data_IF_723944968931
#
_entry.id   IF_723944968931
#
_cell.length_a   1.000
_cell.length_b   1.000
_cell.length_c   1.000
_cell.angle_alpha   90.00
_cell.angle_beta   90.00
_cell.angle_gamma   90.00
#
_symmetry.space_group_name_H-M   'P 1'
#
loop_
_entity.id
_entity.type
_entity.pdbx_description
1 polymer ?
#
# COMPACT_ATOMS: atom_id res chain seq x y z
N UNK A 1 -20.78 -31.22 13.46
CA UNK A 1 -19.81 -30.02 12.92
C UNK A 1 -20.16 -29.34 11.80
N UNK A 2 -20.17 -27.71 12.20
CA UNK A 2 -20.69 -26.51 11.13
C UNK A 2 -19.79 -25.85 11.61
N UNK A 3 -18.32 -25.69 10.98
CA UNK A 3 -17.46 -24.64 10.28
C UNK A 3 -17.85 -23.65 10.01
N UNK A 4 -18.33 -22.49 11.15
CA UNK A 4 -18.60 -21.29 10.95
C UNK A 4 -17.71 -20.14 10.74
N UNK A 5 -17.34 -20.66 9.47
CA UNK A 5 -16.82 -19.32 8.40
C UNK A 5 -16.40 -17.94 9.48
N UNK A 6 -16.26 -17.58 9.91
CA UNK A 6 -16.18 -16.32 10.38
C UNK A 6 -15.37 -15.38 9.65
N UNK A 7 -16.51 -15.02 8.93
CA UNK A 7 -16.62 -13.46 7.95
C UNK A 7 -15.51 -12.32 8.92
N UNK A 8 -14.31 -12.14 8.71
CA UNK A 8 -13.27 -10.77 8.90
C UNK A 8 -13.99 -9.65 8.88
N UNK A 9 -15.01 -9.51 9.47
CA UNK A 9 -15.18 -8.16 8.92
C UNK A 9 -14.07 -7.23 9.73
N UNK A 10 -13.46 -6.41 8.33
CA UNK A 10 -12.80 -5.19 8.93
C UNK A 10 -12.64 -4.39 9.82
N UNK A 11 -12.31 -4.38 10.78
CA UNK A 11 -12.27 -3.54 11.74
C UNK A 11 -11.65 -1.95 11.30
N UNK A 12 -12.36 -1.37 12.16
CA UNK A 12 -12.96 0.45 11.73
C UNK A 12 -11.27 1.25 11.88
N UNK A 13 -10.10 0.95 12.42
CA UNK A 13 -9.20 1.57 12.91
C UNK A 13 -8.42 2.05 11.84
N UNK A 14 -8.87 1.98 10.45
CA UNK A 14 -7.95 2.10 9.47
C UNK A 14 -8.78 3.17 8.58
N UNK A 15 -9.66 3.67 8.35
CA UNK A 15 -10.69 4.64 7.52
C UNK A 15 -10.29 5.40 6.23
N UNK A 16 -8.67 5.67 6.39
CA UNK A 16 -8.19 6.21 5.22
C UNK A 16 -8.22 5.32 3.84
N UNK A 17 -7.71 4.13 3.97
CA UNK A 17 -7.27 3.36 2.95
C UNK A 17 -8.28 3.13 2.04
N UNK A 18 -9.64 2.20 2.18
CA UNK A 18 -10.59 2.57 1.07
C UNK A 18 -11.07 3.96 0.09
N UNK A 19 -10.83 5.01 0.64
CA UNK A 19 -11.03 6.57 0.44
C UNK A 19 -9.42 6.78 -0.62
N UNK A 20 -8.62 6.92 -0.08
CA UNK A 20 -7.43 7.20 -0.90
C UNK A 20 -7.70 5.50 -2.10
N UNK A 21 -7.92 4.42 -1.91
CA UNK A 21 -8.26 3.97 -3.65
C UNK A 21 -9.63 3.89 -3.97
N UNK A 22 -9.99 5.11 -3.54
CA UNK A 22 -11.31 5.51 -4.58
C UNK A 22 -12.56 4.58 -4.48
N UNK A 23 -12.62 3.42 -2.74
CA UNK A 23 -13.94 2.69 -2.85
C UNK A 23 -14.30 3.65 -1.89
N UNK A 24 -15.41 3.40 -1.38
CA UNK A 24 -16.97 4.18 -0.64
C UNK A 24 -16.90 3.16 0.42
N UNK A 25 -16.85 4.03 1.38
CA UNK A 25 -16.85 3.56 2.79
C UNK A 25 -17.98 2.38 3.10
N UNK A 26 -17.77 0.99 2.77
CA UNK A 26 -19.11 0.31 3.16
C UNK A 26 -18.81 -0.86 1.76
N UNK A 27 -18.05 -0.49 0.84
CA UNK A 27 -17.92 -1.86 -0.29
C UNK A 27 -17.15 -2.81 0.19
N UNK A 28 -17.93 -3.84 -0.31
CA UNK A 28 -17.40 -5.53 0.55
C UNK A 28 -15.88 -5.43 -0.58
N UNK A 29 -15.21 -5.71 -0.35
CA UNK A 29 -13.64 -6.24 -0.71
C UNK A 29 -13.73 -7.56 -0.92
N UNK A 30 -13.44 -7.83 -2.17
CA UNK A 30 -13.09 -9.62 -2.62
C UNK A 30 -12.05 -9.88 -1.05
N UNK A 31 -11.98 -11.21 -0.55
CA UNK A 31 -10.88 -12.10 0.27
C UNK A 31 -9.73 -11.88 -0.76
N UNK A 32 -9.36 -11.28 -1.85
CA UNK A 32 -8.16 -11.32 -2.43
C UNK A 32 -7.82 -10.29 -1.97
N UNK A 33 -8.28 -9.04 -2.19
CA UNK A 33 -8.18 -7.78 -2.24
C UNK A 33 -7.70 -7.00 -0.79
N UNK A 34 -8.63 -7.90 -0.14
CA UNK A 34 -7.89 -7.93 1.66
C UNK A 34 -6.77 -8.37 2.02
N UNK A 35 -6.25 -9.54 1.46
CA UNK A 35 -5.17 -10.13 1.73
C UNK A 35 -4.14 -9.14 0.72
N UNK A 36 -3.77 -8.83 -0.43
CA UNK A 36 -3.46 -7.82 -0.80
C UNK A 36 -2.57 -6.78 -0.09
N UNK A 37 -3.80 -5.76 0.39
CA UNK A 37 -3.57 -4.81 1.51
C UNK A 37 -2.99 -5.34 2.67
N UNK A 38 -3.46 -6.52 3.36
CA UNK A 38 -2.38 -6.59 4.52
C UNK A 38 -1.34 -7.00 4.19
N UNK A 39 -0.82 -7.67 3.22
CA UNK A 39 0.58 -7.75 2.42
C UNK A 39 1.33 -6.01 2.20
N UNK A 40 0.56 -5.47 2.16
CA UNK A 40 0.92 -4.10 1.15
C UNK A 40 1.38 -3.25 2.99
N UNK A 41 0.35 -3.28 3.35
CA UNK A 41 0.27 -2.72 5.18
C UNK A 41 1.41 -2.92 5.85
N UNK A 42 1.47 -4.66 5.98
CA UNK A 42 2.56 -5.26 6.91
C UNK A 42 4.14 -4.84 6.29
N UNK A 43 4.55 -5.26 4.92
CA UNK A 43 5.33 -4.82 4.31
C UNK A 43 5.70 -3.01 4.64
N UNK A 44 4.76 -2.12 4.90
CA UNK A 44 5.12 -0.87 4.35
C UNK A 44 5.53 -0.54 6.08
N UNK A 45 5.02 -1.20 7.07
CA UNK A 45 5.57 -0.97 8.40
C UNK A 45 6.96 -1.40 8.93
N UNK A 46 7.16 -2.43 7.73
CA UNK A 46 8.50 -3.03 8.13
C UNK A 46 9.51 -1.88 7.13
N UNK A 47 9.29 -1.89 6.52
CA UNK A 47 10.25 -0.66 5.85
C UNK A 47 10.73 0.51 5.61
N UNK A 48 9.15 1.42 6.15
CA UNK A 48 9.42 2.62 6.24
C UNK A 48 10.28 3.22 7.13
N UNK A 49 11.03 4.37 7.04
CA UNK A 49 12.22 4.62 8.54
C UNK A 49 11.48 6.08 8.66
N UNK A 50 11.95 7.11 9.64
CA UNK A 50 11.71 8.23 9.74
C UNK A 50 12.92 9.10 9.04
N UNK A 51 14.11 8.33 8.98
CA UNK A 51 15.00 9.26 8.32
C UNK A 51 15.13 8.85 6.13
N UNK A 52 13.54 8.29 6.04
CA UNK A 52 13.74 8.31 4.68
C UNK A 52 12.89 9.43 4.27
N UNK A 53 14.06 10.10 3.07
CA UNK A 53 13.31 11.18 2.29
C UNK A 53 11.81 10.92 2.07
N UNK A 54 10.88 12.24 1.18
CA UNK A 54 9.63 11.73 0.79
C UNK A 54 9.84 10.81 0.19
N UNK A 55 10.87 11.00 -1.29
CA UNK A 55 11.06 10.23 -2.44
C UNK A 55 11.56 8.86 -2.52
N UNK A 56 12.17 8.04 -1.37
CA UNK A 56 12.69 7.21 -0.35
C UNK A 56 11.35 6.80 -0.15
N UNK A 57 10.68 7.34 0.91
CA UNK A 57 9.50 6.76 1.63
C UNK A 57 8.46 6.14 -0.02
N UNK A 58 8.04 7.23 -1.12
CA UNK A 58 7.28 6.75 -1.79
C UNK A 58 7.76 5.95 -2.91
N UNK A 59 8.87 5.78 -2.95
CA UNK A 59 9.80 4.33 -3.63
C UNK A 59 9.20 3.35 -3.05
N UNK A 60 9.34 3.10 -1.41
CA UNK A 60 9.34 2.20 -0.37
C UNK A 60 7.89 1.63 -0.81
N UNK A 61 6.57 2.60 -0.42
CA UNK A 61 5.10 2.59 -0.96
C UNK A 61 5.15 1.61 -2.19
N UNK A 62 5.75 2.47 -3.56
CA UNK A 62 5.69 1.58 -4.97
C UNK A 62 6.30 0.43 -4.83
N UNK A 63 7.13 -0.31 -3.94
CA UNK A 63 7.79 -1.31 -4.02
C UNK A 63 6.71 -2.67 -3.26
N UNK A 64 5.93 -1.91 -2.24
CA UNK A 64 5.14 -3.13 -1.60
C UNK A 64 3.69 -2.58 -2.47
N UNK A 65 3.81 -2.01 -3.02
CA UNK A 65 2.32 -2.28 -3.83
C UNK A 65 2.32 -3.25 -5.01
N UNK A 66 3.83 -3.20 -5.78
CA UNK A 66 3.61 -4.05 -6.67
C UNK A 66 4.11 -5.20 -6.19
N UNK A 67 4.74 -5.67 -5.11
CA UNK A 67 4.83 -6.94 -4.34
C UNK A 67 3.50 -7.63 -3.81
N UNK A 68 2.54 -6.80 -3.24
CA UNK A 68 1.45 -7.23 -2.69
C UNK A 68 0.57 -7.54 -4.46
N UNK A 69 0.76 -6.85 -5.08
CA UNK A 69 -0.21 -7.00 -6.29
C UNK A 69 0.11 -8.27 -7.26
N UNK A 70 1.85 -8.64 -7.66
CA UNK A 70 2.11 -8.89 -8.53
C UNK A 70 3.31 -10.07 -8.10
N UNK A 71 3.42 -10.27 -6.75
CA UNK A 71 4.27 -10.65 -6.30
C UNK A 71 5.62 -10.70 -6.04
N UNK A 72 6.69 -10.56 -4.94
CA UNK A 72 8.10 -9.90 -4.54
C UNK A 72 8.91 -10.20 -6.24
N UNK A 73 8.73 -11.23 -6.86
CA UNK A 73 9.83 -12.00 -8.04
C UNK A 73 9.51 -11.14 -9.14
N UNK A 74 8.69 -9.63 -9.13
CA UNK A 74 8.72 -8.63 -9.96
C UNK A 74 9.16 -7.38 -9.41
N UNK A 75 9.49 -7.38 -8.11
CA UNK A 75 9.95 -6.15 -7.30
C UNK A 75 11.62 -6.54 -7.66
N UNK A 76 12.13 -7.92 -7.14
CA UNK A 76 13.43 -8.19 -7.42
C UNK A 76 14.22 -8.53 -8.91
N UNK A 77 13.15 -8.14 -10.33
CA UNK A 77 13.54 -8.19 -11.67
C UNK A 77 14.32 -7.27 -11.71
N UNK A 78 15.60 -7.46 -12.75
CA UNK A 78 16.29 -6.07 -12.80
C UNK A 78 15.37 -4.95 -13.87
N UNK A 79 14.25 -5.36 -14.55
CA UNK A 79 13.66 -4.40 -15.51
C UNK A 79 12.79 -3.86 -13.98
N UNK A 80 12.30 -4.21 -13.44
CA UNK A 80 11.19 -3.30 -12.13
C UNK A 80 11.86 -2.01 -11.38
N UNK A 81 13.26 -1.54 -11.65
CA UNK A 81 14.17 -0.69 -11.36
C UNK A 81 13.21 0.65 -11.69
N UNK A 82 13.63 0.77 -13.07
CA UNK A 82 13.26 1.63 -14.06
C UNK A 82 11.58 2.00 -14.11
N UNK A 83 10.90 0.95 -13.45
CA UNK A 83 9.03 0.91 -13.56
C UNK A 83 9.14 1.63 -12.43
N UNK A 84 9.76 1.16 -10.97
CA UNK A 84 9.35 1.86 -9.90
C UNK A 84 10.35 3.28 -10.06
N UNK A 85 11.22 3.78 -10.27
CA UNK A 85 11.87 4.90 -10.90
C UNK A 85 10.85 5.33 -11.26
N UNK A 86 10.47 5.38 -12.83
CA UNK A 86 9.17 6.76 -13.47
C UNK A 86 7.68 6.29 -12.94
N UNK A 87 7.30 5.20 -11.74
CA UNK A 87 5.89 5.42 -11.02
C UNK A 87 6.09 6.28 -9.78
N UNK A 88 7.33 6.14 -9.33
CA UNK A 88 7.42 7.36 -7.92
C UNK A 88 7.99 8.74 -8.65
N UNK A 89 8.55 8.90 -9.76
CA UNK A 89 7.96 10.40 -10.46
C UNK A 89 7.48 10.61 -10.85
N UNK A 90 6.26 9.94 -11.49
CA UNK A 90 4.54 10.33 -11.63
C UNK A 90 3.98 10.93 -10.25
N UNK A 91 4.34 9.80 -9.27
CA UNK A 91 3.63 10.58 -7.93
C UNK A 91 4.17 11.54 -8.00
N UNK A 92 5.64 11.86 -7.44
CA UNK A 92 6.18 13.13 -6.99
C UNK A 92 5.56 14.25 -7.82
N UNK A 93 5.32 14.00 -9.09
CA UNK A 93 5.08 15.22 -9.72
C UNK A 93 3.37 15.74 -9.98
N UNK A 94 2.61 14.43 -9.68
CA UNK A 94 0.89 14.91 -9.70
C UNK A 94 0.35 15.50 -8.09
N UNK A 95 0.73 16.35 -8.36
CA UNK A 95 0.32 17.01 -6.77
C UNK A 95 -1.06 16.21 -5.73
N UNK A 96 -1.99 15.48 -6.59
CA UNK A 96 -3.15 14.67 -5.33
C UNK A 96 -2.68 13.61 -5.38
N UNK A 97 -1.75 12.62 -6.33
CA UNK A 97 -0.99 11.36 -6.10
C UNK A 97 0.15 11.64 -5.07
N UNK A 98 0.83 12.77 -4.91
CA UNK A 98 1.62 13.05 -4.22
C UNK A 98 1.36 13.27 -2.57
N UNK A 99 0.11 13.91 -2.64
CA UNK A 99 -0.69 14.09 -1.02
C UNK A 99 -1.54 12.68 -0.62
N UNK A 100 -1.84 12.12 -1.51
CA UNK A 100 -2.24 10.26 -1.35
C UNK A 100 -1.01 10.09 -0.46
N UNK A 101 0.44 9.92 -1.26
CA UNK A 101 1.00 9.16 -0.67
C UNK A 101 1.88 9.72 0.43
N UNK A 102 1.81 11.22 1.17
CA UNK A 102 2.10 11.88 1.92
C UNK A 102 1.12 11.61 2.97
N UNK A 103 -0.10 11.39 2.75
CA UNK A 103 -1.02 10.62 3.92
C UNK A 103 -0.53 9.29 4.30
N UNK A 104 -0.02 8.01 3.58
CA UNK A 104 0.36 7.12 3.82
C UNK A 104 1.44 7.22 4.60
N UNK A 105 2.63 8.10 4.27
CA UNK A 105 3.51 7.87 5.14
C UNK A 105 3.10 8.22 6.15
N UNK A 106 2.64 9.60 6.74
CA UNK A 106 2.35 9.97 8.02
C UNK A 106 1.25 8.72 8.64
N UNK A 107 0.78 8.35 8.16
CA UNK A 107 -0.22 6.95 9.27
C UNK A 107 1.03 6.20 9.51
N UNK A 108 2.17 5.63 8.40
CA UNK A 108 2.75 4.84 9.44
C UNK A 108 4.12 5.47 9.43
N UNK A 109 4.67 6.72 9.85
CA UNK A 109 5.16 7.51 10.54
C UNK A 109 5.44 7.20 12.27
N UNK A 110 4.26 6.95 12.45
CA UNK A 110 4.00 6.84 13.68
C UNK A 110 4.24 5.54 14.88
N UNK A 111 4.93 4.26 13.91
CA UNK A 111 5.27 3.09 14.36
C UNK A 111 6.91 2.99 14.76
#
# INVERSE_FOLDING_TARGET
MKAQIRKREWAPTKEFLPIILGKEIGEELEEKDLEKLELFEKGLANELKKEDSIEQAITKIVKMALAAEFGPSLVAAQGAKAMIENITRGIMIDPELRKQALIIIDRFAHV
#
